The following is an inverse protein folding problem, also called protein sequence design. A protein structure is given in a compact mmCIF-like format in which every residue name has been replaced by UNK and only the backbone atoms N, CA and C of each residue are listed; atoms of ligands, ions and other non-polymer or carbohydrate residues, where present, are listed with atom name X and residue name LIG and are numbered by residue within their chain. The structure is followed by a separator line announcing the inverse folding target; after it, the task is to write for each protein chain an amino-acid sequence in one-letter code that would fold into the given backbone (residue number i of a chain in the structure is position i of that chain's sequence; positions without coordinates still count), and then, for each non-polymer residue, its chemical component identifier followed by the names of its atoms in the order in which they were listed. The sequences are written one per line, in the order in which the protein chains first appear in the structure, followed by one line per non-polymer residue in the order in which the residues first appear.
data_IF_299485579860
#
_entry.id   IF_299485579860
#
_cell.length_a   1.000
_cell.length_b   1.000
_cell.length_c   1.000
_cell.angle_alpha   90.00
_cell.angle_beta   90.00
_cell.angle_gamma   90.00
#
_symmetry.space_group_name_H-M   'P 1'
#
loop_
_entity.id
_entity.type
_entity.pdbx_description
1 polymer ?
#
# COMPACT_ATOMS: atom_id res chain seq x y z
N UNK A 1 -16.23 15.96 -22.90
CA UNK A 1 -15.69 14.88 -23.68
C UNK A 1 -16.03 13.89 -21.77
N UNK A 2 -16.71 12.85 -22.24
CA UNK A 2 -17.07 12.23 -21.28
C UNK A 2 -15.66 10.95 -21.34
N UNK A 3 -14.52 11.06 -20.03
CA UNK A 3 -13.36 10.98 -19.74
C UNK A 3 -13.45 9.37 -20.12
N UNK A 4 -11.90 9.20 -21.29
CA UNK A 4 -12.20 7.78 -21.85
C UNK A 4 -11.40 6.74 -20.44
N UNK A 5 -11.15 7.08 -19.76
CA UNK A 5 -10.35 6.64 -18.31
C UNK A 5 -11.52 6.28 -17.61
N UNK A 6 -12.88 7.11 -17.29
CA UNK A 6 -13.91 7.10 -16.60
C UNK A 6 -14.74 6.06 -16.48
N UNK A 7 -14.93 5.68 -18.50
CA UNK A 7 -15.90 5.08 -19.55
C UNK A 7 -14.89 3.48 -19.41
N UNK A 8 -13.98 3.62 -19.86
CA UNK A 8 -13.15 1.96 -20.04
C UNK A 8 -11.62 2.75 -19.75
N UNK A 9 -11.43 2.35 -18.67
CA UNK A 9 -9.78 2.63 -18.03
C UNK A 9 -8.83 1.67 -18.55
N UNK A 10 -9.26 0.80 -19.05
CA UNK A 10 -8.38 -0.86 -19.86
C UNK A 10 -8.18 0.00 -21.00
N UNK A 11 -9.26 0.62 -21.81
CA UNK A 11 -8.86 0.95 -22.86
C UNK A 11 -8.47 1.84 -23.17
N UNK A 12 -8.20 2.95 -22.23
CA UNK A 12 -7.80 4.32 -22.01
C UNK A 12 -6.15 3.88 -21.97
N UNK A 13 -5.95 2.74 -21.18
CA UNK A 13 -4.08 2.85 -20.86
C UNK A 13 -3.84 1.81 -22.49
N UNK A 14 -4.30 1.35 -22.70
CA UNK A 14 -4.18 0.22 -24.61
C UNK A 14 -4.09 1.58 -25.61
N UNK A 15 -4.82 2.34 -25.36
CA UNK A 15 -4.51 3.83 -26.20
C UNK A 15 -3.27 4.20 -26.10
N UNK A 16 -3.52 4.90 -24.83
CA UNK A 16 -2.11 5.44 -24.71
C UNK A 16 -1.15 4.60 -24.64
N UNK A 17 -0.83 3.54 -24.53
CA UNK A 17 0.57 2.47 -25.00
C UNK A 17 0.58 2.79 -26.46
N UNK A 18 -0.36 2.99 -26.89
CA UNK A 18 -0.03 2.43 -28.80
C UNK A 18 0.52 4.18 -29.13
N UNK A 19 0.09 5.42 -28.11
CA UNK A 19 0.31 6.78 -28.61
C UNK A 19 2.21 6.98 -28.84
N UNK A 20 2.58 7.53 -29.12
CA UNK A 20 3.97 8.18 -28.52
C UNK A 20 4.06 9.33 -28.09
N UNK A 21 5.36 9.52 -26.58
CA UNK A 21 4.86 10.62 -25.55
C UNK A 21 4.61 12.45 -26.60
N UNK A 22 5.54 12.05 -27.86
CA UNK A 22 5.45 13.41 -28.22
C UNK A 22 4.37 13.80 -29.17
N UNK A 23 3.27 13.01 -29.24
CA UNK A 23 1.94 13.45 -29.76
C UNK A 23 1.44 13.63 -28.47
N UNK A 24 1.43 13.67 -27.15
CA UNK A 24 0.73 14.52 -26.41
C UNK A 24 0.96 15.35 -26.05
N UNK A 25 -0.31 16.01 -25.54
CA UNK A 25 -0.25 17.64 -25.12
C UNK A 25 1.05 17.76 -24.16
N UNK A 26 1.05 17.16 -23.29
CA UNK A 26 1.66 18.09 -22.35
C UNK A 26 3.19 17.31 -22.46
N UNK A 27 3.51 17.05 -23.58
CA UNK A 27 4.86 16.49 -23.82
C UNK A 27 6.49 16.94 -23.91
N UNK A 28 6.09 18.83 -24.13
CA UNK A 28 6.88 19.59 -24.22
C UNK A 28 6.51 20.42 -22.84
N UNK A 29 5.54 19.61 -21.87
CA UNK A 29 6.01 20.91 -20.64
C UNK A 29 6.85 20.56 -19.57
N UNK A 30 7.71 21.54 -19.41
CA UNK A 30 8.69 21.89 -18.47
C UNK A 30 8.82 20.83 -17.28
N UNK A 31 7.44 20.37 -16.80
CA UNK A 31 7.58 19.90 -15.27
C UNK A 31 7.25 18.71 -15.53
N UNK A 32 6.90 17.75 -16.78
CA UNK A 32 6.55 16.49 -16.85
C UNK A 32 7.68 15.64 -16.17
N UNK A 33 8.52 15.92 -16.64
CA UNK A 33 9.70 15.09 -16.10
C UNK A 33 9.69 15.16 -14.30
N UNK A 34 9.53 16.22 -13.76
CA UNK A 34 10.08 16.53 -12.33
C UNK A 34 8.37 15.99 -11.68
N UNK A 35 7.42 15.76 -12.76
CA UNK A 35 6.50 15.62 -12.02
C UNK A 35 6.30 13.68 -12.12
N UNK A 36 7.16 13.24 -13.45
CA UNK A 36 7.36 11.69 -13.23
C UNK A 36 8.40 11.66 -11.56
N UNK A 37 9.02 12.01 -11.77
CA UNK A 37 9.93 12.06 -10.45
C UNK A 37 9.65 11.64 -9.13
N UNK A 38 8.76 13.23 -8.86
CA UNK A 38 8.17 13.29 -7.38
C UNK A 38 7.12 11.90 -7.57
N UNK A 39 6.11 11.24 -8.22
CA UNK A 39 5.51 10.34 -8.11
C UNK A 39 6.17 8.84 -7.80
N UNK A 40 7.47 8.81 -8.46
CA UNK A 40 8.46 7.75 -8.06
C UNK A 40 9.15 7.78 -6.43
N UNK A 41 9.75 9.18 -6.25
CA UNK A 41 9.80 9.52 -4.68
C UNK A 41 9.33 9.26 -3.85
N UNK A 42 7.89 9.52 -3.90
CA UNK A 42 6.49 9.37 -3.44
C UNK A 42 6.24 8.13 -3.04
N UNK A 43 6.75 7.05 -4.14
CA UNK A 43 6.02 5.79 -4.25
C UNK A 43 4.87 5.73 -4.67
N UNK A 44 3.98 6.61 -5.24
CA UNK A 44 3.03 6.09 -5.78
C UNK A 44 2.89 5.74 -6.62
N UNK A 45 2.05 4.60 -6.15
CA UNK A 45 1.62 3.13 -6.99
C UNK A 45 0.04 3.47 -7.77
N UNK A 46 -0.02 3.55 -9.36
CA UNK A 46 -1.58 3.65 -9.49
C UNK A 46 -1.83 2.47 -10.41
N UNK A 47 -2.85 2.03 -9.86
CA UNK A 47 -3.81 0.64 -10.63
C UNK A 47 -4.79 0.71 -11.34
N UNK A 48 -4.87 0.25 -12.76
CA UNK A 48 -6.43 0.06 -13.06
C UNK A 48 -6.96 -1.25 -12.25
N UNK A 49 -8.61 -1.20 -11.78
CA UNK A 49 -9.46 -1.90 -11.01
C UNK A 49 -10.28 -2.25 -12.07
N UNK A 50 -10.63 -3.22 -12.23
CA UNK A 50 -12.21 -3.50 -12.65
C UNK A 50 -13.44 -3.44 -11.37
N UNK A 51 -14.04 -2.60 -11.78
CA UNK A 51 -15.61 -2.68 -11.39
C UNK A 51 -16.58 -2.74 -11.54
N UNK A 52 -17.57 -3.81 -11.60
CA UNK A 52 -18.79 -4.39 -12.15
C UNK A 52 -19.52 -3.55 -11.95
N UNK A 53 -19.45 -2.48 -11.30
CA UNK A 53 -20.75 -1.37 -11.34
C UNK A 53 -20.33 -0.85 -12.66
N UNK A 54 -19.39 -0.53 -12.89
CA UNK A 54 -19.17 1.09 -14.10
C UNK A 54 -18.50 0.33 -15.06
N UNK A 55 -17.48 -0.86 -15.30
CA UNK A 55 -17.20 -1.56 -16.31
C UNK A 55 -17.93 -2.62 -17.04
N UNK A 56 -18.12 -2.62 -18.24
CA UNK A 56 -18.92 -3.18 -19.11
C UNK A 56 -17.96 -4.89 -19.21
N UNK A 57 -16.83 -5.04 -19.02
CA UNK A 57 -16.14 -5.74 -19.48
C UNK A 57 -14.88 -6.14 -18.29
N UNK A 58 -14.87 -7.46 -18.32
CA UNK A 58 -13.69 -7.91 -16.61
C UNK A 58 -12.35 -7.90 -17.60
N UNK A 59 -11.72 -6.67 -16.89
CA UNK A 59 -9.93 -7.24 -16.87
C UNK A 59 -9.52 -7.36 -15.79
N UNK A 60 -8.32 -6.95 -15.97
CA UNK A 60 -7.17 -8.16 -14.84
C UNK A 60 -6.73 -6.49 -13.90
N UNK A 61 -7.05 -6.78 -12.52
CA UNK A 61 -5.72 -5.83 -12.11
C UNK A 61 -4.77 -5.52 -12.57
N UNK A 62 -4.21 -3.78 -12.59
CA UNK A 62 -2.78 -3.95 -13.30
C UNK A 62 -2.21 -2.53 -12.67
N UNK A 63 -0.91 -2.95 -11.93
CA UNK A 63 -0.20 -1.38 -11.84
C UNK A 63 0.72 -1.23 -12.68
N UNK A 64 0.11 0.24 -13.10
CA UNK A 64 0.79 1.17 -13.95
C UNK A 64 1.76 1.60 -13.58
N UNK A 65 2.33 2.33 -12.80
CA UNK A 65 3.62 2.83 -12.30
C UNK A 65 5.07 2.21 -12.20
N UNK A 66 4.86 0.92 -12.65
CA UNK A 66 6.32 0.25 -12.59
C UNK A 66 6.37 0.56 -13.84
N UNK A 67 5.76 0.91 -15.04
CA UNK A 67 5.94 1.42 -16.67
C UNK A 67 6.09 2.81 -16.66
N UNK A 68 7.73 3.08 -16.21
CA UNK A 68 8.15 4.80 -16.26
C UNK A 68 7.46 5.16 -17.66
N UNK A 69 7.86 4.99 -18.60
CA UNK A 69 7.36 5.28 -19.98
C UNK A 69 5.85 5.69 -19.63
N UNK A 70 4.93 4.55 -19.63
CA UNK A 70 3.17 4.75 -19.34
C UNK A 70 3.04 5.38 -18.64
N UNK A 71 3.71 5.71 -17.20
CA UNK A 71 3.38 6.83 -15.98
C UNK A 71 3.58 8.22 -16.70
N UNK A 72 4.72 8.57 -17.87
CA UNK A 72 4.97 9.34 -18.36
C UNK A 72 3.93 10.28 -19.52
N UNK A 73 3.58 9.34 -20.27
CA UNK A 73 2.56 9.18 -21.34
C UNK A 73 1.10 9.62 -20.05
N UNK A 74 0.75 9.49 -18.86
CA UNK A 74 -0.04 9.25 -17.87
C UNK A 74 -0.07 10.96 -17.60
N UNK A 75 0.93 11.63 -17.27
CA UNK A 75 1.11 12.34 -16.97
C UNK A 75 1.37 13.67 -17.79
N UNK A 76 1.86 13.28 -18.52
CA UNK A 76 1.23 14.03 -20.61
C UNK A 76 -0.16 13.80 -21.57
N UNK A 77 -0.44 13.48 -20.74
CA UNK A 77 -2.05 13.35 -21.18
C UNK A 77 -2.92 14.35 -20.63
N UNK A 78 -2.68 14.84 -19.57
CA UNK A 78 -3.15 15.65 -18.84
C UNK A 78 -2.14 17.19 -18.92
N UNK A 79 -0.78 17.15 -18.62
CA UNK A 79 -0.18 18.51 -18.34
C UNK A 79 -0.76 19.12 -19.94
N UNK A 80 -1.26 20.56 -19.76
CA UNK A 80 -1.35 21.54 -20.71
C UNK A 80 0.73 21.73 -21.13
N UNK A 81 0.32 22.41 -22.69
CA UNK A 81 2.08 23.03 -22.85
C UNK A 81 1.86 23.60 -22.14
N UNK A 82 3.63 24.17 -21.73
CA UNK A 82 3.91 25.53 -21.56
C UNK A 82 3.47 26.57 -21.93
N UNK A 83 2.65 27.36 -21.51
CA UNK A 83 2.19 29.14 -21.66
C UNK A 83 3.53 29.81 -22.67
N UNK A 84 2.56 29.93 -24.08
CA UNK A 84 3.91 30.93 -25.19
C UNK A 84 4.43 32.51 -24.50
N UNK A 85 3.53 33.00 -23.58
CA UNK A 85 3.58 34.35 -22.99
C UNK A 85 3.38 33.96 -21.46
N UNK A 86 4.96 34.47 -20.97
CA UNK A 86 5.34 33.99 -19.89
C UNK A 86 4.88 35.34 -19.10
N UNK A 87 4.24 34.96 -17.72
CA UNK A 87 3.57 35.57 -16.72
C UNK A 87 2.46 36.68 -17.21
N UNK A 88 1.52 35.96 -17.93
CA UNK A 88 0.32 36.27 -18.53
C UNK A 88 -0.68 35.24 -17.98
N UNK A 89 -2.10 36.18 -17.79
CA UNK A 89 -3.23 35.10 -16.76
C UNK A 89 -2.95 33.78 -17.10
N UNK A 90 -3.01 33.02 -18.70
CA UNK A 90 -2.89 31.81 -18.06
C UNK A 90 -1.42 31.21 -18.01
N UNK A 91 -0.01 31.77 -18.19
CA UNK A 91 0.74 31.31 -17.22
C UNK A 91 0.14 31.08 -15.65
N UNK A 92 0.22 31.78 -15.36
CA UNK A 92 -0.28 32.37 -13.71
C UNK A 92 -1.45 31.45 -13.33
N UNK A 93 -2.29 30.96 -14.07
CA UNK A 93 -3.16 29.49 -14.00
C UNK A 93 -2.40 28.35 -13.83
N UNK A 94 -1.50 28.06 -14.92
CA UNK A 94 -0.60 27.02 -15.58
C UNK A 94 0.06 26.85 -14.22
N UNK A 95 0.81 27.81 -13.81
CA UNK A 95 1.93 27.42 -12.83
C UNK A 95 0.70 27.50 -11.47
N UNK A 96 0.10 28.09 -10.93
CA UNK A 96 -1.11 27.35 -9.79
C UNK A 96 -1.70 26.34 -9.69
N UNK A 97 -1.89 25.48 -10.73
CA UNK A 97 -2.15 24.24 -10.83
C UNK A 97 -1.20 23.43 -11.07
N UNK A 98 -0.17 23.60 -11.49
CA UNK A 98 0.81 22.75 -11.29
C UNK A 98 1.29 22.49 -9.84
N UNK A 99 1.14 23.89 -9.41
CA UNK A 99 1.94 23.95 -7.78
C UNK A 99 0.81 22.95 -7.11
N UNK A 100 -0.31 23.01 -6.99
CA UNK A 100 -1.75 22.63 -6.59
C UNK A 100 -1.33 20.55 -7.27
N UNK A 101 -0.95 20.70 -8.40
CA UNK A 101 -0.66 19.28 -8.39
C UNK A 101 0.78 18.36 -7.68
N UNK A 102 2.14 19.12 -7.43
CA UNK A 102 2.81 18.95 -6.79
C UNK A 102 2.08 19.28 -5.59
N UNK A 103 1.55 20.10 -4.88
CA UNK A 103 1.71 20.01 -3.01
C UNK A 103 0.73 18.63 -3.34
N UNK A 104 -0.54 18.19 -3.81
CA UNK A 104 -1.17 16.78 -3.83
C UNK A 104 -0.14 15.71 -3.63
N UNK A 105 0.40 15.70 -4.84
CA UNK A 105 1.92 14.56 -4.58
C UNK A 105 2.64 14.52 -3.68
N UNK A 106 2.96 15.80 -3.40
CA UNK A 106 4.17 15.90 -2.55
C UNK A 106 3.51 15.38 -0.59
N UNK A 107 2.38 15.94 -0.30
CA UNK A 107 1.49 15.55 0.71
C UNK A 107 0.53 14.24 0.68
N UNK A 108 0.84 13.50 -0.51
CA UNK A 108 -0.33 12.21 -0.72
C UNK A 108 0.15 11.62 0.26
N UNK A 109 -0.85 11.07 0.96
CA UNK A 109 -0.39 9.99 2.37
C UNK A 109 -0.89 8.56 2.26
N UNK A 110 -1.55 8.48 0.46
CA UNK A 110 -2.11 7.10 0.00
C UNK A 110 -0.70 7.06 -0.86
N UNK A 111 0.01 6.14 -0.90
CA UNK A 111 0.49 5.69 -1.81
C UNK A 111 -0.09 4.61 -3.03
N UNK A 112 -0.86 4.38 -3.03
CA UNK A 112 -1.96 3.30 -3.37
C UNK A 112 -3.22 3.63 -4.20
N UNK A 113 -3.13 3.93 -5.28
CA UNK A 113 -4.11 4.99 -6.26
C UNK A 113 -4.54 4.18 -7.07
N UNK A 114 -6.04 4.14 -6.98
CA UNK A 114 -6.73 3.63 -8.52
C UNK A 114 -6.44 4.77 -9.63
N UNK A 115 -6.45 4.38 -10.83
CA UNK A 115 -5.98 5.30 -11.81
C UNK A 115 -7.02 6.22 -11.84
N UNK A 116 -8.41 5.37 -12.35
CA UNK A 116 -9.56 6.79 -11.98
C UNK A 116 -10.01 7.88 -11.16
N UNK A 117 -9.17 7.63 -9.65
CA UNK A 117 -9.65 8.38 -8.61
C UNK A 117 -8.26 9.57 -9.11
N UNK A 118 -6.74 8.87 -9.22
CA UNK A 118 -5.64 9.80 -9.85
C UNK A 118 -6.01 10.79 -10.94
N UNK A 119 -6.40 10.21 -11.64
CA UNK A 119 -6.63 11.23 -12.87
C UNK A 119 -7.90 12.26 -13.19
N UNK A 120 -8.95 11.71 -11.82
CA UNK A 120 -9.86 12.75 -11.54
C UNK A 120 -9.24 14.01 -10.46
N UNK A 121 -8.22 13.52 -9.71
CA UNK A 121 -7.41 14.50 -9.32
C UNK A 121 -6.64 15.70 -10.12
N UNK A 122 -5.49 14.91 -10.51
CA UNK A 122 -4.81 15.46 -11.73
C UNK A 122 -5.48 16.52 -12.19
N UNK A 123 -6.28 16.03 -13.20
CA UNK A 123 -7.48 16.89 -14.01
C UNK A 123 -8.31 17.83 -13.51
N UNK A 124 -8.73 17.73 -12.05
CA UNK A 124 -9.23 19.28 -11.81
C UNK A 124 -8.06 20.25 -11.00
N UNK A 125 -7.05 19.81 -10.21
CA UNK A 125 -5.82 20.34 -9.84
C UNK A 125 -5.36 21.32 -11.12
N UNK A 126 -5.79 20.81 -12.16
CA UNK A 126 -4.67 21.87 -13.60
C UNK A 126 -6.13 22.71 -13.98
N UNK A 127 -7.35 22.28 -13.30
CA UNK A 127 -8.47 23.46 -14.34
C UNK A 127 -8.52 24.28 -12.76
N UNK A 128 -8.15 25.65 -13.13
CA UNK A 128 -7.36 26.68 -11.60
C UNK A 128 -8.15 27.18 -11.22
N UNK A 129 -9.37 28.10 -11.90
CA UNK A 129 -9.88 29.01 -11.45
C UNK A 129 -11.21 29.50 -10.91
N UNK A 130 -11.96 28.50 -10.19
CA UNK A 130 -13.17 28.56 -10.59
C UNK A 130 -13.87 28.41 -8.61
N UNK A 131 -15.14 29.01 -8.17
CA UNK A 131 -15.66 28.72 -7.37
C UNK A 131 -15.70 27.06 -6.29
N UNK A 132 -14.60 26.49 -6.92
CA UNK A 132 -14.92 24.88 -6.77
C UNK A 132 -13.65 24.53 -5.73
N UNK A 133 -12.49 25.49 -6.06
CA UNK A 133 -11.22 25.08 -5.51
C UNK A 133 -11.43 25.00 -3.41
N UNK A 134 -12.36 25.95 -3.04
CA UNK A 134 -12.78 24.76 -1.47
C UNK A 134 -13.51 23.90 -1.27
N UNK A 135 -14.44 23.68 -2.41
CA UNK A 135 -14.82 22.01 -2.53
C UNK A 135 -13.69 20.60 -3.15
N UNK A 136 -12.84 21.30 -3.70
CA UNK A 136 -12.07 20.63 -3.90
C UNK A 136 -11.20 19.95 -2.75
N UNK A 137 -10.32 21.01 -2.07
CA UNK A 137 -10.14 21.21 -0.75
C UNK A 137 -10.55 20.64 0.08
N UNK A 138 -11.79 20.73 0.59
CA UNK A 138 -12.66 19.55 1.39
C UNK A 138 -12.42 17.91 0.95
N UNK A 139 -13.21 17.93 -0.28
CA UNK A 139 -13.04 16.86 -0.40
C UNK A 139 -11.71 16.18 -0.53
N UNK A 140 -10.71 16.93 -1.42
CA UNK A 140 -9.46 16.05 -1.39
C UNK A 140 -8.55 15.85 -0.21
N UNK A 141 -9.03 16.95 1.19
CA UNK A 141 -8.55 17.17 2.46
C UNK A 141 -9.30 15.79 3.09
N UNK A 142 -10.67 15.57 3.01
CA UNK A 142 -11.04 14.45 3.25
C UNK A 142 -10.61 13.13 3.00
N UNK A 143 -10.19 12.81 1.11
CA UNK A 143 -9.60 11.65 1.03
C UNK A 143 -8.59 11.72 1.61
N UNK A 144 -7.41 12.57 1.56
CA UNK A 144 -5.89 12.41 2.18
C UNK A 144 -6.33 11.86 3.83
N UNK A 145 -7.18 12.67 4.52
CA UNK A 145 -7.44 12.45 5.68
C UNK A 145 -7.58 10.88 5.72
N UNK A 146 -8.79 9.91 5.35
CA UNK A 146 -8.72 8.46 4.92
C UNK A 146 -7.99 8.44 4.41
N UNK A 147 -6.91 8.27 3.16
CA UNK A 147 -6.01 7.88 3.27
C UNK A 147 -4.69 7.49 3.81
N UNK A 148 -4.74 8.10 4.36
CA UNK A 148 -3.71 8.72 6.11
C UNK A 148 -4.21 7.57 6.90
N UNK A 149 -5.13 7.55 6.77
CA UNK A 149 -5.96 6.73 8.43
C UNK A 149 -5.50 5.15 7.50
N UNK A 150 -5.88 5.13 6.39
CA UNK A 150 -6.08 3.73 6.00
C UNK A 150 -4.43 2.96 5.59
N UNK A 151 -3.75 3.91 5.09
CA UNK A 151 -2.13 3.48 4.91
C UNK A 151 -1.76 3.25 6.64
N UNK A 152 -1.90 3.94 7.49
CA UNK A 152 -1.18 3.49 9.15
C UNK A 152 -1.61 1.85 9.30
N UNK A 153 -3.30 2.36 9.38
CA UNK A 153 -4.12 0.51 8.96
C UNK A 153 -3.24 -0.36 8.50
N UNK A 154 -3.26 -0.05 7.88
CA UNK A 154 -1.85 -1.28 7.03
C UNK A 154 -0.83 -1.85 6.76
N UNK A 155 -0.38 -0.49 7.39
CA UNK A 155 1.06 -1.02 7.90
C UNK A 155 0.82 -1.83 9.18
N UNK A 156 0.22 -1.24 10.32
CA UNK A 156 -0.34 -1.77 11.45
C UNK A 156 -0.86 -3.76 11.37
N UNK A 157 -1.83 -3.46 10.12
CA UNK A 157 -1.99 -4.51 9.83
C UNK A 157 -1.00 -5.71 9.48
N UNK A 158 -0.29 -5.39 8.78
CA UNK A 158 0.94 -6.49 8.11
C UNK A 158 1.74 -6.63 9.48
N UNK A 159 2.20 -5.67 10.52
CA UNK A 159 3.11 -6.05 11.34
C UNK A 159 2.07 -7.02 12.29
N UNK A 160 0.69 -6.82 12.72
CA UNK A 160 0.22 -8.19 13.39
C UNK A 160 0.30 -8.84 12.95
N UNK A 161 0.00 -9.27 11.45
CA UNK A 161 -0.37 -10.50 10.66
C UNK A 161 0.85 -11.10 10.47
N UNK A 162 2.27 -10.63 10.41
CA UNK A 162 3.83 -11.07 9.92
C UNK A 162 4.05 -11.56 11.79
N UNK A 163 3.76 -10.85 12.88
CA UNK A 163 3.91 -11.44 13.86
C UNK A 163 3.40 -12.75 14.18
N UNK A 164 1.92 -12.89 14.08
CA UNK A 164 0.81 -13.98 13.87
C UNK A 164 1.29 -14.93 13.43
N UNK A 165 1.67 -14.68 12.01
CA UNK A 165 2.69 -15.95 11.00
C UNK A 165 4.01 -16.67 11.71
N UNK A 166 4.58 -15.38 12.48
CA UNK A 166 5.74 -16.19 13.39
C UNK A 166 5.22 -17.18 14.53
N UNK A 167 4.44 -16.62 15.28
CA UNK A 167 3.19 -17.27 16.23
C UNK A 167 3.12 -18.76 15.37
N UNK A 168 2.37 -19.12 14.43
CA UNK A 168 1.74 -20.03 13.62
C UNK A 168 2.72 -20.71 13.08
N UNK A 169 3.91 -20.49 12.33
CA UNK A 169 5.20 -21.85 12.38
C UNK A 169 6.30 -21.97 13.42
N UNK A 170 6.02 -21.21 14.72
CA UNK A 170 5.90 -22.00 15.94
C UNK A 170 5.35 -22.84 16.93
N UNK A 171 4.34 -22.97 16.31
CA UNK A 171 2.82 -23.65 17.00
C UNK A 171 2.82 -24.55 15.82
N UNK A 172 3.21 -24.58 14.79
CA UNK A 172 3.46 -25.70 13.82
C UNK A 172 4.72 -26.60 14.42
N UNK A 173 6.02 -26.04 14.43
CA UNK A 173 6.86 -27.18 14.96
C UNK A 173 6.41 -27.45 16.86
N UNK A 174 6.02 -26.87 17.34
CA UNK A 174 5.76 -27.33 18.78
C UNK A 174 4.60 -28.83 18.62
N UNK A 175 3.78 -28.60 17.76
CA UNK A 175 2.53 -30.17 17.20
C UNK A 175 3.18 -31.00 16.48
N UNK A 176 4.43 -30.52 15.99
CA UNK A 176 5.39 -31.91 15.18
C UNK A 176 6.01 -31.92 16.43
N UNK A 177 6.58 -31.46 17.31
CA UNK A 177 7.08 -32.55 18.70
C UNK A 177 6.16 -33.31 19.66
N UNK A 178 4.81 -32.66 20.05
CA UNK A 178 3.84 -33.22 20.84
C UNK A 178 3.82 -34.41 20.10
N UNK A 179 2.89 -34.32 18.79
CA UNK A 179 2.68 -35.57 18.16
C UNK A 179 3.52 -36.51 17.75
N UNK A 180 4.61 -36.49 18.10
CA UNK A 180 5.90 -37.49 18.09
C UNK A 180 6.48 -37.91 19.59
N UNK A 181 5.74 -37.31 20.53
CA UNK A 181 5.62 -37.22 21.62
C UNK A 181 7.58 -37.31 22.09
N UNK A 182 7.49 -36.15 21.88
CA UNK A 182 9.09 -35.84 21.53
C UNK A 182 9.44 -34.30 22.39
N UNK A 183 10.73 -34.03 22.21
CA UNK A 183 11.10 -32.82 23.19
C UNK A 183 12.07 -31.37 21.88
N UNK A 184 11.05 -30.64 21.75
CA UNK A 184 11.19 -29.18 21.17
C UNK A 184 12.74 -28.67 22.27
N UNK A 185 13.89 -28.39 21.61
CA UNK A 185 14.43 -27.14 21.59
C UNK A 185 14.32 -25.75 21.36
N UNK A 186 14.13 -24.84 21.85
CA UNK A 186 13.74 -23.25 21.64
C UNK A 186 14.63 -22.85 21.44
N UNK A 187 15.95 -22.93 22.36
CA UNK A 187 17.11 -22.09 22.06
C UNK A 187 18.26 -22.04 21.08
N UNK A 188 19.80 -23.42 21.53
CA UNK A 188 20.58 -23.75 20.34
C UNK A 188 19.78 -24.22 18.99
N UNK A 189 18.99 -25.51 19.82
CA UNK A 189 19.09 -26.59 18.35
C UNK A 189 17.49 -26.53 18.25
N UNK A 190 17.35 -24.86 17.93
CA UNK A 190 15.86 -24.67 17.19
C UNK A 190 15.70 -24.54 15.67
N UNK A 191 14.37 -24.16 15.42
CA UNK A 191 14.36 -23.90 14.09
C UNK A 191 15.10 -22.39 14.28
N UNK A 192 15.99 -21.96 13.08
CA UNK A 192 16.08 -20.97 12.71
C UNK A 192 14.58 -19.95 12.22
N UNK A 193 14.06 -18.90 12.94
CA UNK A 193 13.11 -17.79 12.28
C UNK A 193 12.73 -17.38 11.29
N UNK A 194 14.58 -16.96 11.06
CA UNK A 194 14.89 -15.79 9.62
C UNK A 194 14.95 -16.86 8.71
N UNK A 195 14.36 -18.17 8.19
CA UNK A 195 14.58 -19.11 7.41
C UNK A 195 13.28 -18.59 6.53
N UNK A 196 13.59 -18.14 5.19
CA UNK A 196 12.53 -17.91 4.44
C UNK A 196 11.12 -18.90 4.34
N UNK A 197 12.21 -20.02 3.92
CA UNK A 197 11.30 -21.45 3.30
C UNK A 197 10.04 -21.45 4.48
N UNK A 198 10.52 -20.96 5.92
CA UNK A 198 9.21 -20.95 6.68
C UNK A 198 7.37 -19.97 6.68
N UNK A 199 8.15 -19.00 6.04
CA UNK A 199 7.08 -18.08 5.37
C UNK A 199 6.44 -18.78 4.22
N UNK A 200 7.08 -19.06 3.68
CA UNK A 200 6.65 -19.40 1.78
C UNK A 200 7.63 -18.73 0.83
N UNK A 201 8.50 -18.24 1.02
CA UNK A 201 9.06 -16.82 0.24
C UNK A 201 10.39 -17.89 -0.62
N UNK A 202 10.60 -17.91 -1.63
CA UNK A 202 11.79 -18.67 -2.19
C UNK A 202 12.64 -17.37 -2.23
N UNK A 203 12.34 -16.33 -2.50
CA UNK A 203 12.96 -15.50 -3.11
C UNK A 203 13.77 -14.67 -1.52
N UNK A 204 14.91 -14.40 -1.37
CA UNK A 204 15.75 -13.36 -0.36
C UNK A 204 15.54 -11.91 -0.08
N UNK A 205 15.74 -11.35 -1.24
CA UNK A 205 15.16 -10.18 -1.23
C UNK A 205 13.85 -9.64 -0.70
N UNK A 206 12.65 -10.83 -1.41
CA UNK A 206 11.27 -10.34 -0.88
C UNK A 206 11.18 -10.66 0.55
N UNK A 207 11.90 -11.44 1.11
CA UNK A 207 11.85 -11.81 2.48
C UNK A 207 12.42 -11.14 3.41
N UNK A 208 13.52 -10.42 2.78
CA UNK A 208 14.00 -9.32 3.40
C UNK A 208 13.07 -7.63 3.52
N UNK A 209 12.01 -7.71 2.33
CA UNK A 209 11.66 -6.45 2.38
C UNK A 209 10.37 -7.16 3.61
N UNK A 210 9.66 -8.32 3.97
CA UNK A 210 8.53 -8.98 4.16
C UNK A 210 8.48 -8.11 5.77
N UNK A 211 7.12 -7.99 6.42
CA UNK A 211 6.69 -7.46 7.43
C UNK A 211 7.55 -8.70 8.35
N UNK A 212 7.51 -9.95 8.29
CA UNK A 212 8.47 -10.79 8.92
C UNK A 212 9.47 -10.77 9.53
N UNK A 213 10.60 -10.23 8.63
CA UNK A 213 11.81 -9.93 8.61
C UNK A 213 12.07 -8.85 9.27
N UNK A 214 10.99 -7.69 8.98
CA UNK A 214 11.43 -7.01 10.11
C UNK A 214 10.95 -6.76 11.40
N UNK A 215 10.31 -7.94 11.86
CA UNK A 215 10.00 -8.22 13.07
C UNK A 215 11.33 -8.78 13.55
N UNK A 216 11.67 -9.69 12.95
CA UNK A 216 12.74 -10.85 13.24
C UNK A 216 13.87 -10.12 13.45
N UNK A 217 14.59 -9.46 12.44
CA UNK A 217 15.71 -8.47 12.62
C UNK A 217 15.72 -7.73 13.79
N UNK A 218 14.92 -7.25 14.66
CA UNK A 218 14.66 -7.14 15.97
C UNK A 218 14.92 -7.64 17.16
N UNK A 219 15.17 -9.33 17.13
CA UNK A 219 15.10 -10.13 17.86
C UNK A 219 16.56 -9.96 18.38
N UNK A 220 16.82 -10.23 19.63
CA UNK A 220 18.56 -11.55 20.19
C UNK A 220 18.11 -12.09 18.62
N UNK A 221 19.98 -12.42 18.80
CA UNK A 221 20.38 -13.44 17.73
C UNK A 221 21.18 -14.47 19.00
N UNK A 222 21.05 -15.51 18.88
CA UNK A 222 21.60 -17.06 19.30
C UNK A 222 22.97 -17.02 18.20
N UNK A 223 23.91 -17.48 18.97
CA UNK A 223 24.80 -18.07 18.12
C UNK A 223 25.16 -19.19 18.52
N UNK A 224 25.36 -20.13 17.37
CA UNK A 224 25.23 -21.51 17.34
C UNK A 224 26.53 -21.76 16.27
N UNK A 225 26.77 -23.09 16.34
CA UNK A 225 28.22 -23.80 15.35
C UNK A 225 27.40 -24.90 14.86
N UNK A 226 27.78 -24.37 13.56
CA UNK A 226 27.43 -24.72 12.06
C UNK A 226 29.06 -25.33 10.97
N UNK A 227 29.15 -26.45 11.38
CA UNK A 227 30.82 -27.06 10.72
C UNK A 227 31.39 -26.38 10.98
N UNK A 228 31.69 -26.19 12.26
CA UNK A 228 32.74 -25.06 12.81
C UNK A 228 33.33 -23.82 12.77
N UNK A 229 31.85 -23.39 12.03
CA UNK A 229 32.09 -21.94 12.02
C UNK A 229 30.90 -21.10 12.24
N UNK A 230 30.28 -20.15 13.28
CA UNK A 230 29.47 -19.20 14.07
C UNK A 230 28.17 -18.71 13.24
N UNK A 231 27.34 -18.89 13.20
CA UNK A 231 26.13 -18.65 12.78
C UNK A 231 25.27 -18.06 13.94
N UNK A 232 24.63 -17.15 13.17
CA UNK A 232 23.84 -16.20 14.22
C UNK A 232 22.07 -16.71 13.54
N UNK A 233 21.78 -17.22 14.91
CA UNK A 233 19.95 -17.22 14.61
C UNK A 233 18.64 -16.65 15.21
N UNK A 234 17.93 -16.67 14.72
CA UNK A 234 16.59 -16.38 15.20
C UNK A 234 15.96 -17.28 16.13
N UNK A 235 15.95 -17.85 17.32
CA UNK A 235 15.44 -19.48 17.67
C UNK A 235 13.95 -18.62 18.36
N UNK A 236 13.46 -19.90 18.82
CA UNK A 236 12.19 -19.75 19.41
C UNK A 236 12.46 -18.64 20.71
N UNK A 237 13.12 -19.00 21.46
CA UNK A 237 13.49 -18.75 22.83
C UNK A 237 13.64 -17.20 22.60
N UNK A 238 14.55 -16.81 21.58
CA UNK A 238 14.75 -15.54 21.55
C UNK A 238 13.34 -14.47 20.81
N UNK A 239 12.90 -14.78 19.91
CA UNK A 239 11.40 -14.52 19.88
C UNK A 239 10.47 -14.01 21.04
N UNK A 240 10.02 -15.43 21.23
CA UNK A 240 9.21 -15.37 22.51
C UNK A 240 9.85 -14.48 24.00
N UNK A 241 10.76 -14.22 24.12
CA UNK A 241 11.45 -13.87 24.93
C UNK A 241 11.54 -11.98 24.78
N UNK A 242 11.85 -11.73 23.76
CA UNK A 242 12.11 -10.47 23.32
C UNK A 242 10.61 -9.69 23.84
N UNK A 243 10.88 -8.53 24.10
CA UNK A 243 10.25 -7.32 24.45
C UNK A 243 9.56 -6.58 23.03
N UNK A 244 10.76 -6.90 22.01
CA UNK A 244 10.56 -5.98 20.67
C UNK A 244 9.23 -6.44 19.98
N UNK A 245 8.22 -6.76 20.11
CA UNK A 245 6.98 -7.55 19.58
C UNK A 245 5.99 -6.64 20.41
N UNK A 246 4.72 -7.03 19.47
CA UNK A 246 3.40 -6.47 20.31
C UNK A 246 2.88 -7.01 21.28
N UNK A 247 3.39 -8.79 21.19
CA UNK A 247 2.87 -9.21 22.43
C UNK A 247 3.63 -9.27 23.41
N UNK A 248 4.45 -8.75 23.91
CA UNK A 248 5.58 -8.43 24.80
C UNK A 248 6.32 -9.93 24.78
N UNK A 249 7.52 -9.84 25.61
CA UNK A 249 8.45 -11.11 26.02
C UNK A 249 7.08 -11.99 26.88
N UNK A 250 7.79 -13.06 26.67
CA UNK A 250 7.18 -14.47 27.69
C UNK A 250 8.47 -14.85 28.57
N UNK A 251 8.01 -14.59 29.49
CA UNK A 251 9.25 -14.95 31.20
C UNK A 251 9.56 -16.15 31.32
N UNK A 252 10.03 -16.58 32.05
CA UNK A 252 10.72 -18.19 32.62
C UNK A 252 10.61 -19.11 31.63
N UNK A 253 11.29 -18.52 30.68
CA UNK A 253 11.49 -19.79 29.22
C UNK A 253 12.55 -20.84 29.12
N UNK A 254 12.43 -22.03 29.55
CA UNK A 254 13.40 -23.07 29.48
C UNK A 254 14.18 -23.25 28.22
N UNK A 255 15.51 -24.08 28.17
CA UNK A 255 15.71 -23.98 26.60
C UNK A 255 15.14 -25.17 26.09
N UNK A 256 14.66 -26.36 26.50
CA UNK A 256 13.54 -27.45 26.21
C UNK A 256 12.47 -27.37 26.51
N UNK A 257 11.60 -28.18 26.03
CA UNK A 257 10.53 -28.64 26.69
C UNK A 257 10.33 -29.88 26.26
N UNK A 258 9.97 -30.95 27.49
CA UNK A 258 9.69 -32.94 26.42
C UNK A 258 8.23 -33.26 27.01
N UNK A 259 7.78 -33.86 26.04
CA UNK A 259 6.24 -34.64 26.39
C UNK A 259 6.48 -35.57 27.52
N UNK A 260 5.61 -35.56 28.41
CA UNK A 260 5.88 -36.56 29.56
C UNK A 260 4.34 -36.86 29.91
N UNK A 261 3.53 -38.41 29.88
CA UNK A 261 2.06 -38.36 30.01
C UNK A 261 2.03 -37.84 31.73
N UNK A 262 2.89 -38.01 32.68
CA UNK A 262 2.01 -37.20 33.91
C UNK A 262 1.81 -35.89 34.26
N UNK A 263 3.18 -35.36 33.27
CA UNK A 263 3.49 -33.78 33.47
C UNK A 263 4.12 -32.83 32.45
N UNK A 264 2.84 -32.51 31.55
CA UNK A 264 3.52 -32.50 29.66
C UNK A 264 4.07 -30.76 29.60
N UNK A 265 5.66 -30.32 29.85
CA UNK A 265 5.71 -29.35 30.08
C UNK A 265 5.54 -29.11 28.93
N UNK A 266 5.95 -29.74 27.69
CA UNK A 266 5.24 -29.38 26.19
C UNK A 266 3.83 -28.96 25.80
N UNK A 267 3.10 -29.46 26.50
CA UNK A 267 1.71 -29.32 26.25
C UNK A 267 1.44 -27.67 26.85
N UNK A 268 2.27 -27.44 28.14
CA UNK A 268 1.79 -26.65 28.81
C UNK A 268 2.65 -25.27 28.23
N UNK A 269 3.93 -25.49 27.22
CA UNK A 269 4.44 -24.09 27.15
C UNK A 269 3.47 -24.20 25.63
N UNK A 270 3.20 -25.50 24.87
CA UNK A 270 2.29 -24.87 23.79
C UNK A 270 0.56 -24.22 24.00
N UNK A 271 0.29 -24.40 25.26
CA UNK A 271 -0.98 -23.72 25.85
C UNK A 271 -0.17 -22.70 25.94
N UNK A 272 0.61 -22.13 26.32
CA UNK A 272 1.48 -20.49 26.91
C UNK A 272 1.33 -19.77 25.60
N UNK A 273 2.47 -20.07 24.66
CA UNK A 273 2.53 -19.80 23.59
C UNK A 273 1.73 -19.51 22.75
N UNK A 274 0.36 -20.15 22.71
CA UNK A 274 -1.19 -20.13 22.27
C UNK A 274 -2.11 -19.10 22.52
N UNK A 275 -1.98 -19.09 23.76
CA UNK A 275 -2.52 -18.09 24.61
C UNK A 275 -1.76 -16.65 24.42
N UNK A 276 0.02 -16.52 24.11
CA UNK A 276 -0.17 -15.11 24.16
C UNK A 276 -0.53 -14.83 22.48
N UNK A 277 -0.61 -15.78 21.46
CA UNK A 277 -0.88 -15.38 20.42
C UNK A 277 -2.25 -15.13 19.97
N UNK A 278 -3.50 -15.20 20.80
CA UNK A 278 -4.47 -15.39 20.55
C UNK A 278 -5.04 -13.51 20.89
N UNK A 279 -4.75 -13.11 21.46
CA UNK A 279 -4.90 -11.65 21.66
C UNK A 279 -4.40 -11.05 20.25
N UNK A 280 -3.51 -11.28 19.37
CA UNK A 280 -3.13 -10.84 18.01
C UNK A 280 -4.23 -11.50 16.45
N UNK A 281 -4.89 -12.02 16.90
CA UNK A 281 -5.75 -12.94 16.18
C UNK A 281 -6.96 -12.25 16.21
N UNK A 282 -8.06 -11.48 17.23
CA UNK A 282 -8.93 -10.98 17.88
C UNK A 282 -8.30 -9.45 17.43
N UNK A 283 -7.22 -9.07 17.33
CA UNK A 283 -6.45 -7.55 16.57
C UNK A 283 -6.76 -7.49 15.26
N UNK A 284 -6.03 -8.58 14.86
CA UNK A 284 -5.98 -8.82 13.63
C UNK A 284 -7.31 -8.45 12.67
N UNK A 285 -8.36 -9.10 13.10
CA UNK A 285 -9.80 -9.42 13.18
C UNK A 285 -10.32 -7.82 13.12
N UNK A 286 -10.41 -7.03 13.99
CA UNK A 286 -10.94 -5.92 14.43
C UNK A 286 -10.28 -4.73 13.14
N UNK A 287 -8.64 -4.90 13.13
CA UNK A 287 -8.30 -4.06 12.37
C UNK A 287 -8.48 -4.50 11.16
N UNK A 288 -8.57 -5.54 10.83
CA UNK A 288 -9.38 -5.72 9.28
C UNK A 288 -10.89 -5.29 8.86
N UNK A 289 -11.34 -5.45 10.12
CA UNK A 289 -12.55 -4.69 9.77
C UNK A 289 -12.93 -3.23 10.04
N UNK A 290 -12.08 -2.33 10.64
CA UNK A 290 -11.54 -1.06 10.57
C UNK A 290 -10.70 -0.60 9.47
N UNK A 291 -9.98 -1.33 8.39
CA UNK A 291 -9.75 -0.94 7.27
C UNK A 291 -10.22 -1.10 6.19
N UNK A 292 -11.52 -2.10 6.14
CA UNK A 292 -12.30 -2.30 5.64
C UNK A 292 -13.41 -1.00 5.31
N UNK A 293 -13.92 -0.66 6.39
CA UNK A 293 -14.88 0.87 6.78
C UNK A 293 -14.23 2.21 6.11
N UNK A 294 -12.59 1.93 6.91
CA UNK A 294 -11.68 3.66 6.32
C UNK A 294 -11.75 3.72 4.63
N UNK A 295 -11.20 1.71 4.10
CA UNK A 295 -11.30 1.76 2.84
C UNK A 295 -12.63 2.45 1.75
N UNK A 296 -14.12 1.96 2.13
CA UNK A 296 -15.07 2.09 2.05
C UNK A 296 -15.45 3.82 1.82
N UNK A 297 -15.26 4.45 3.01
CA UNK A 297 -15.11 6.22 3.31
C UNK A 297 -14.34 6.45 1.83
N UNK A 298 -13.17 6.36 2.11
CA UNK A 298 -12.34 6.82 0.72
C UNK A 298 -12.65 6.75 -0.83
N UNK A 299 -13.18 5.69 -0.74
CA UNK A 299 -14.26 5.62 -1.77
C UNK A 299 -15.18 6.23 -1.97
N UNK A 300 -16.14 5.94 -1.52
CA UNK A 300 -17.28 7.38 -1.05
C UNK A 300 -16.83 8.68 -1.39
N UNK A 301 -15.26 8.96 -0.77
CA UNK A 301 -15.30 10.52 -1.14
C UNK A 301 -14.54 10.40 -2.80
N UNK A 302 -13.92 9.33 -3.43
CA UNK A 302 -13.46 9.48 -4.66
C UNK A 302 -14.41 9.47 -5.53
N UNK A 303 -15.68 8.66 -4.75
CA UNK A 303 -16.97 8.48 -5.90
C UNK A 303 -17.61 10.34 -5.83
N UNK A 304 -17.63 10.60 -4.53
CA UNK A 304 -18.01 12.05 -4.73
C UNK A 304 -17.46 13.22 -5.37
N UNK A 305 -15.80 13.34 -5.53
CA UNK A 305 -15.02 13.86 -6.39
C UNK A 305 -15.29 13.41 -7.82
N UNK A 306 -15.41 12.49 -7.90
CA UNK A 306 -16.01 12.03 -9.85
C UNK A 306 -17.06 12.76 -10.50
N UNK A 307 -17.96 12.79 -9.22
CA UNK A 307 -19.77 13.01 -9.30
C UNK A 307 -19.63 14.62 -9.44
N UNK A 308 -18.88 15.31 -8.80
CA UNK A 308 -18.17 16.91 -8.57
C UNK A 308 -17.64 17.61 -9.86
N UNK A 309 -16.46 16.34 -10.33
CA UNK A 309 -16.49 17.04 -11.82
C UNK A 309 -16.55 16.62 -12.41
N UNK A 310 -17.55 15.86 -13.32
CA UNK A 310 -18.60 15.19 -13.99
C UNK A 310 -19.63 16.61 -14.21
N UNK A 311 -20.12 16.99 -12.83
CA UNK A 311 -21.03 18.27 -13.11
C UNK A 311 -20.53 19.59 -13.07
N UNK A 312 -19.36 19.81 -12.61
CA UNK A 312 -18.75 20.80 -12.99
C UNK A 312 -18.32 20.87 -14.42
N UNK A 313 -18.26 19.91 -15.23
CA UNK A 313 -17.84 20.11 -17.08
C UNK A 313 -19.18 20.17 -17.40
N UNK A 314 -20.54 19.63 -17.18
CA UNK A 314 -21.37 20.06 -17.46
C UNK A 314 -22.00 21.52 -17.87
N UNK A 315 -21.68 21.52 -16.64
CA UNK A 315 -22.22 23.47 -16.28
C UNK A 315 -20.87 24.56 -17.31
N UNK A 316 -19.37 23.49 -17.42
CA UNK A 316 -19.03 24.46 -18.07
C UNK A 316 -19.17 24.32 -19.32
N UNK A 317 -19.58 23.31 -19.93
CA UNK A 317 -20.27 23.09 -21.44
C UNK A 317 -20.99 23.75 -21.46
N UNK A 318 -22.38 23.76 -20.73
CA UNK A 318 -23.63 24.56 -20.92
C UNK A 318 -23.49 26.04 -21.00
N UNK A 319 -22.28 26.88 -20.18
CA UNK A 319 -21.92 28.17 -19.77
C UNK A 319 -21.19 28.74 -21.61
N UNK A 320 -20.34 27.79 -22.07
CA UNK A 320 -19.55 27.72 -23.28
C UNK A 320 -20.40 27.69 -24.58
N UNK A 321 -21.64 27.03 -24.36
CA UNK A 321 -22.52 26.49 -25.40
C UNK A 321 -23.75 28.00 -25.20
N UNK A 322 -23.87 28.22 -24.33
CA UNK A 322 -24.57 29.51 -24.63
C UNK A 322 -23.97 30.89 -24.81
N UNK A 323 -22.34 30.76 -24.03
CA UNK A 323 -21.81 31.99 -25.05
C UNK A 323 -21.43 31.97 -26.48
N UNK A 324 -21.35 30.74 -26.81
CA UNK A 324 -21.31 30.03 -28.71
C UNK A 324 -22.27 30.64 -29.32
N UNK A 325 -23.78 30.61 -28.74
CA UNK A 325 -25.17 31.10 -29.03
C UNK A 325 -25.27 32.99 -29.22
N UNK A 326 -24.47 33.56 -28.64
CA UNK A 326 -24.84 34.89 -28.97
C UNK A 326 -23.86 35.80 -30.21
#
# INVERSE_FOLDING_TARGET
MIRAYEQNPQHFIEDLENVRVEQLTGHGSSVLEELVQLVKDKNIDISIKYDPRKDSEVFANRVITDDIELLRKILAYFLPEDAILKGGHYDNQLQNGIKRVKEFLESSPNTQWELRAFMAVMHFSLTADRIDDDILKVIVDSMNHHGDARSKLREELAELTAELKIYSVIQAEINKHLSSSGTINIHDKSINLMDKNLYGYTDEEIFKASAEYKILEKMPQTTIQVDGSEKKIVSIKDFLGSENKRTGALGNLKNSYSYNKDNNELSHFATTSSDKSRPLNDLVSQKTTQLSDITSRFNSAIEALNRFIQKYDSVMQRLLDDTSGK
#
